data_IF_669462709609
#
_entry.id   IF_669462709609
#
_cell.length_a   1.000
_cell.length_b   1.000
_cell.length_c   1.000
_cell.angle_alpha   90.00
_cell.angle_beta   90.00
_cell.angle_gamma   90.00
#
_symmetry.space_group_name_H-M   'P 1'
#
loop_
_entity.id
_entity.type
_entity.pdbx_description
1 polymer ?
#
# COMPACT_ATOMS: atom_id res chain seq x y z
N UNK A 1 -14.69 15.86 -55.50
CA UNK A 1 -15.98 14.69 -55.01
C UNK A 1 -17.37 15.57 -54.86
N UNK A 2 -18.26 15.06 -55.37
CA UNK A 2 -19.77 15.64 -55.25
C UNK A 2 -20.25 14.53 -54.50
N UNK A 3 -20.97 14.25 -52.93
CA UNK A 3 -21.81 13.76 -52.68
C UNK A 3 -23.29 14.34 -52.48
N UNK A 4 -24.44 13.17 -52.44
CA UNK A 4 -25.53 13.69 -52.22
C UNK A 4 -26.21 12.81 -51.32
N UNK A 5 -27.24 13.51 -50.22
CA UNK A 5 -27.36 12.56 -49.17
C UNK A 5 -28.95 12.77 -49.50
N UNK A 6 -29.62 11.62 -49.12
CA UNK A 6 -31.08 12.03 -49.47
C UNK A 6 -31.83 11.12 -48.29
N UNK A 7 -32.43 11.50 -47.66
CA UNK A 7 -33.27 11.12 -46.43
C UNK A 7 -34.76 11.10 -46.52
N UNK A 8 -35.62 10.38 -45.69
CA UNK A 8 -36.96 10.11 -45.86
C UNK A 8 -37.32 10.22 -44.24
N UNK A 9 -36.94 10.55 -43.15
CA UNK A 9 -36.63 10.11 -41.65
C UNK A 9 -37.29 11.47 -41.13
N UNK A 10 -38.41 11.37 -40.31
CA UNK A 10 -39.19 12.81 -39.41
C UNK A 10 -38.29 12.69 -38.16
N UNK A 11 -37.34 11.90 -38.19
CA UNK A 11 -36.33 12.84 -37.12
C UNK A 11 -34.97 13.33 -37.59
N UNK A 12 -34.24 14.34 -36.52
CA UNK A 12 -33.22 14.84 -37.24
C UNK A 12 -32.17 13.60 -37.23
N UNK A 13 -31.81 13.63 -38.53
CA UNK A 13 -30.44 12.90 -39.08
C UNK A 13 -29.19 13.94 -39.26
N UNK A 14 -27.99 13.00 -38.63
CA UNK A 14 -26.80 13.57 -38.82
C UNK A 14 -26.14 12.38 -39.87
N UNK A 15 -25.32 13.66 -40.74
CA UNK A 15 -24.49 12.51 -42.05
C UNK A 15 -22.70 12.82 -41.97
N UNK A 16 -22.29 12.16 -41.53
CA UNK A 16 -20.92 12.67 -42.13
C UNK A 16 -20.37 11.32 -43.26
N UNK A 17 -19.09 12.94 -44.09
CA UNK A 17 -18.40 11.86 -44.87
C UNK A 17 -17.28 12.45 -44.48
N UNK A 18 -16.44 11.37 -44.23
CA UNK A 18 -14.86 11.30 -43.89
C UNK A 18 -14.51 10.27 -45.29
N UNK A 19 -13.13 11.04 -46.09
CA UNK A 19 -12.28 9.88 -46.88
C UNK A 19 -12.08 8.85 -45.83
N UNK A 20 -11.86 7.58 -46.17
CA UNK A 20 -11.67 6.39 -45.77
C UNK A 20 -9.71 6.40 -45.01
N UNK A 21 -9.22 7.50 -45.97
CA UNK A 21 -7.80 7.75 -44.72
C UNK A 21 -7.44 8.75 -43.92
N UNK A 22 -8.92 9.48 -43.42
CA UNK A 22 -9.06 10.24 -42.30
C UNK A 22 -10.41 9.79 -41.17
N UNK A 23 -10.64 8.81 -41.11
CA UNK A 23 -11.38 8.19 -40.03
C UNK A 23 -10.12 7.36 -39.16
N UNK A 24 -10.06 8.31 -38.15
CA UNK A 24 -8.98 8.32 -37.26
C UNK A 24 -10.04 7.40 -35.82
N UNK A 25 -9.26 6.28 -35.65
CA UNK A 25 -9.87 4.92 -34.22
C UNK A 25 -9.41 5.81 -33.13
N UNK A 26 -10.69 6.86 -32.38
CA UNK A 26 -9.74 7.05 -31.22
C UNK A 26 -9.55 5.88 -30.37
N UNK A 27 -7.75 6.52 -30.01
CA UNK A 27 -7.09 5.53 -29.17
C UNK A 27 -7.47 5.64 -27.51
N UNK A 28 -8.74 4.57 -26.99
CA UNK A 28 -9.03 4.69 -26.16
C UNK A 28 -9.82 3.38 -25.81
N UNK A 29 -10.19 2.57 -24.19
CA UNK A 29 -11.52 1.65 -24.09
C UNK A 29 -12.31 2.22 -23.83
N UNK A 30 -12.91 0.92 -24.79
CA UNK A 30 -14.56 1.93 -23.83
C UNK A 30 -14.87 1.86 -23.03
N UNK A 31 -15.39 2.27 -22.35
CA UNK A 31 -15.74 2.56 -20.58
C UNK A 31 -16.97 1.87 -20.83
N UNK A 32 -17.41 1.15 -19.42
CA UNK A 32 -18.59 0.37 -18.75
C UNK A 32 -18.87 1.38 -17.95
N UNK A 33 -19.58 2.24 -17.95
CA UNK A 33 -20.25 2.77 -16.29
C UNK A 33 -20.83 1.96 -15.30
N UNK A 34 -19.82 2.62 -13.83
CA UNK A 34 -20.20 2.51 -12.81
C UNK A 34 -20.91 2.78 -12.07
N UNK A 35 -21.40 2.10 -10.67
CA UNK A 35 -22.36 2.74 -10.05
C UNK A 35 -22.21 2.73 -8.68
N UNK A 36 -20.84 3.60 -8.26
CA UNK A 36 -20.77 4.28 -7.07
C UNK A 36 -21.16 4.89 -5.70
N UNK A 37 -21.67 5.88 -6.81
CA UNK A 37 -23.06 6.83 -6.31
C UNK A 37 -24.47 6.32 -5.66
N UNK A 38 -24.46 4.86 -6.28
CA UNK A 38 -25.54 4.62 -6.00
C UNK A 38 -25.65 4.23 -4.10
N UNK A 39 -27.33 4.77 -3.79
CA UNK A 39 -27.09 4.57 -2.04
C UNK A 39 -27.64 3.02 -2.00
N UNK A 40 -27.79 1.92 -3.18
CA UNK A 40 -27.89 0.57 -3.09
C UNK A 40 -27.03 -0.36 -2.54
N UNK A 41 -25.80 0.39 -2.91
CA UNK A 41 -24.23 -0.64 -2.72
C UNK A 41 -24.28 -0.16 -1.18
N UNK A 42 -23.25 -1.75 -0.66
CA UNK A 42 -22.56 -2.23 0.16
C UNK A 42 -21.80 -3.30 0.11
N UNK A 43 -20.92 -2.58 1.25
CA UNK A 43 -19.89 -3.37 1.22
C UNK A 43 -18.77 -3.24 2.86
N UNK A 44 -18.49 -4.70 3.46
CA UNK A 44 -17.86 -4.20 4.58
C UNK A 44 -16.29 -4.35 4.26
N UNK A 45 -15.66 -4.53 3.15
CA UNK A 45 -14.38 -4.05 2.86
C UNK A 45 -14.31 -3.90 1.54
N UNK A 46 -13.57 -2.44 1.22
CA UNK A 46 -13.79 -1.95 -0.40
C UNK A 46 -12.05 -2.10 -0.65
N UNK A 47 -11.70 -2.78 -1.73
CA UNK A 47 -10.04 -2.65 -2.47
C UNK A 47 -10.03 -2.02 -3.35
N UNK A 48 -9.71 -0.78 -3.48
CA UNK A 48 -9.52 0.67 -4.25
C UNK A 48 -8.31 -0.08 -5.19
N UNK A 49 -8.14 -0.54 -6.75
CA UNK A 49 -7.19 -0.62 -7.41
C UNK A 49 -6.99 -0.07 -8.98
N UNK A 50 -5.99 0.15 -9.15
CA UNK A 50 -5.29 0.62 -10.39
C UNK A 50 -6.01 -0.92 -11.36
N UNK A 51 -6.26 -0.68 -13.39
CA UNK A 51 -7.26 -1.91 -13.49
C UNK A 51 -5.87 -2.42 -14.09
N UNK A 52 -4.68 -2.45 -13.98
CA UNK A 52 -2.96 -3.31 -13.52
C UNK A 52 -3.53 -4.48 -12.99
N UNK A 53 -4.50 -3.90 -11.94
CA UNK A 53 -3.62 -5.39 -10.50
C UNK A 53 -5.41 -5.54 -10.49
N UNK A 54 -6.35 -5.57 -11.48
CA UNK A 54 -7.78 -6.37 -11.08
C UNK A 54 -7.79 -7.77 -10.95
N UNK A 55 -6.77 -8.45 -11.33
CA UNK A 55 -6.43 -10.05 -11.12
C UNK A 55 -6.09 -10.57 -9.72
N UNK A 56 -4.90 -9.56 -9.39
CA UNK A 56 -4.55 -9.57 -7.85
C UNK A 56 -6.20 -9.26 -6.80
N UNK A 57 -6.36 -7.73 -7.12
CA UNK A 57 -7.59 -7.60 -6.38
C UNK A 57 -8.96 -8.53 -5.79
N UNK A 58 -9.17 -8.97 -7.22
CA UNK A 58 -10.11 -10.43 -7.69
C UNK A 58 -9.56 -11.33 -6.66
N UNK A 59 -8.51 -11.50 -6.95
CA UNK A 59 -7.97 -13.34 -6.14
C UNK A 59 -7.91 -12.64 -4.29
N UNK A 60 -7.72 -11.34 -4.17
CA UNK A 60 -7.86 -10.92 -2.53
C UNK A 60 -9.28 -11.22 -1.84
N UNK A 61 -10.00 -10.60 -2.76
CA UNK A 61 -11.79 -10.21 -2.14
C UNK A 61 -12.19 -11.41 -2.54
N UNK A 62 -11.90 -12.52 -2.78
CA UNK A 62 -12.69 -13.97 -3.13
C UNK A 62 -12.07 -14.55 -2.12
N UNK A 63 -10.62 -14.99 -1.57
CA UNK A 63 -9.84 -15.32 -0.25
C UNK A 63 -10.46 -14.01 0.75
N UNK A 64 -10.75 -13.19 1.07
CA UNK A 64 -11.56 -12.20 2.23
C UNK A 64 -12.82 -12.56 2.25
N UNK A 65 -13.92 -12.95 1.12
CA UNK A 65 -15.12 -13.25 1.49
C UNK A 65 -14.93 -14.75 1.54
N UNK A 66 -14.25 -15.55 1.48
CA UNK A 66 -14.90 -17.23 1.88
C UNK A 66 -13.87 -17.35 3.09
N UNK A 67 -12.89 -16.71 3.54
CA UNK A 67 -11.98 -16.78 5.04
C UNK A 67 -12.72 -16.15 6.18
N UNK A 68 -13.01 -14.96 5.56
CA UNK A 68 -13.45 -13.76 6.43
C UNK A 68 -15.03 -13.19 6.80
N UNK A 69 -15.50 -13.94 5.93
CA UNK A 69 -17.14 -13.60 5.98
C UNK A 69 -17.66 -12.34 5.17
N UNK A 70 -16.20 -11.80 4.60
CA UNK A 70 -16.60 -10.14 3.93
C UNK A 70 -17.19 -10.08 2.97
N UNK A 71 -18.23 -9.07 3.38
CA UNK A 71 -19.14 -8.57 1.83
C UNK A 71 -17.97 -7.70 0.80
N UNK A 72 -17.20 -8.06 -0.07
CA UNK A 72 -16.19 -7.28 -0.61
C UNK A 72 -16.30 -6.71 -2.16
N UNK A 73 -16.30 -5.31 -2.00
CA UNK A 73 -16.38 -4.20 -3.37
C UNK A 73 -15.09 -3.86 -3.94
N UNK A 74 -14.76 -4.47 -5.05
CA UNK A 74 -13.62 -4.30 -6.16
C UNK A 74 -14.21 -2.69 -6.77
N UNK A 75 -12.96 -1.87 -6.68
CA UNK A 75 -13.62 -0.65 -7.30
C UNK A 75 -11.93 0.01 -7.47
N UNK A 76 -12.72 0.28 -8.96
CA UNK A 76 -11.50 0.82 -10.20
C UNK A 76 -11.31 2.06 -10.06
N UNK A 77 -9.56 2.36 -10.07
CA UNK A 77 -9.42 4.34 -9.55
C UNK A 77 -10.03 4.67 -11.13
N UNK A 78 -10.44 4.46 -12.25
CA UNK A 78 -11.17 5.13 -13.26
C UNK A 78 -12.33 5.49 -12.96
N UNK A 79 -12.81 4.57 -12.37
CA UNK A 79 -14.77 4.90 -12.24
C UNK A 79 -14.76 5.52 -10.84
N UNK A 80 -14.00 5.69 -10.07
CA UNK A 80 -13.74 6.93 -8.93
C UNK A 80 -13.32 8.06 -9.61
N UNK A 81 -12.64 8.15 -10.51
CA UNK A 81 -12.49 9.64 -11.21
C UNK A 81 -13.62 10.15 -12.00
N UNK A 82 -13.86 8.81 -12.77
CA UNK A 82 -15.35 9.18 -13.64
C UNK A 82 -16.65 9.84 -13.08
N UNK A 83 -16.75 9.38 -11.64
CA UNK A 83 -18.37 9.03 -10.91
C UNK A 83 -17.60 10.92 -9.70
N UNK A 84 -16.58 11.05 -9.53
CA UNK A 84 -16.13 11.34 -8.48
C UNK A 84 -15.22 13.21 -8.83
N UNK A 85 -14.72 13.37 -9.64
CA UNK A 85 -13.52 14.12 -10.65
C UNK A 85 -14.23 14.19 -12.21
N UNK A 86 -14.66 13.87 -12.87
CA UNK A 86 -15.05 14.30 -14.25
C UNK A 86 -14.29 13.01 -15.02
N UNK A 87 -13.97 12.13 -14.50
CA UNK A 87 -12.58 11.99 -15.33
C UNK A 87 -11.09 12.29 -15.18
N UNK A 88 -11.14 12.78 -14.11
CA UNK A 88 -9.60 13.64 -13.63
C UNK A 88 -8.85 13.05 -12.03
N UNK A 89 -8.21 12.59 -13.09
CA UNK A 89 -6.66 12.07 -11.96
C UNK A 89 -6.75 12.96 -10.91
N UNK A 90 -7.13 12.54 -9.94
CA UNK A 90 -6.68 13.33 -8.12
C UNK A 90 -7.10 12.33 -7.13
N UNK A 91 -6.16 12.79 -5.98
CA UNK A 91 -6.38 12.18 -4.67
C UNK A 91 -8.02 12.11 -4.10
N UNK A 92 -8.46 13.55 -4.50
CA UNK A 92 -9.47 14.19 -3.91
C UNK A 92 -10.84 13.21 -3.95
N UNK A 93 -11.07 12.63 -5.21
CA UNK A 93 -11.78 12.25 -5.75
C UNK A 93 -11.77 10.76 -4.90
N UNK A 94 -10.85 10.02 -4.66
CA UNK A 94 -10.88 8.78 -3.93
C UNK A 94 -11.05 9.33 -2.25
N UNK A 95 -11.04 10.65 -2.10
CA UNK A 95 -11.69 10.79 -0.02
C UNK A 95 -12.96 11.30 -0.36
N UNK A 96 -13.50 11.56 -1.78
CA UNK A 96 -14.81 12.05 -1.71
C UNK A 96 -15.64 10.33 -2.33
N UNK A 97 -15.10 9.44 -2.74
CA UNK A 97 -15.54 8.60 -3.09
C UNK A 97 -15.60 7.26 -1.81
N UNK A 98 -14.41 7.40 -0.77
CA UNK A 98 -14.64 6.81 0.37
C UNK A 98 -15.48 7.64 1.32
N UNK A 99 -15.29 8.93 1.53
CA UNK A 99 -16.68 9.24 2.19
C UNK A 99 -17.86 9.05 2.08
N UNK A 100 -18.48 9.04 0.09
CA UNK A 100 -19.50 8.92 0.00
C UNK A 100 -20.09 7.05 0.54
N UNK A 101 -18.99 6.58 0.14
CA UNK A 101 -19.57 5.18 0.43
C UNK A 101 -19.62 4.93 2.06
N UNK A 102 -18.89 5.24 2.79
CA UNK A 102 -18.97 5.54 4.57
C UNK A 102 -20.16 6.09 4.42
N UNK A 103 -20.83 7.34 4.24
CA UNK A 103 -22.12 8.02 4.87
C UNK A 103 -23.45 7.69 3.89
N UNK A 104 -23.21 7.38 3.08
CA UNK A 104 -24.52 6.85 1.95
C UNK A 104 -24.88 5.45 1.12
N UNK A 105 -23.91 4.31 1.55
CA UNK A 105 -24.02 3.00 1.19
C UNK A 105 -25.04 2.48 2.30
N UNK A 106 -25.70 1.23 2.17
CA UNK A 106 -27.09 0.32 2.81
C UNK A 106 -25.58 -0.13 3.79
N UNK A 107 -24.44 -0.57 3.38
CA UNK A 107 -23.31 -1.35 4.15
C UNK A 107 -22.27 -0.43 4.18
N UNK A 108 -22.16 0.14 5.34
CA UNK A 108 -20.94 1.28 5.60
C UNK A 108 -19.67 -0.09 5.56
N UNK A 109 -18.62 0.64 4.92
CA UNK A 109 -16.97 -0.24 4.89
C UNK A 109 -16.35 0.02 6.31
N UNK A 110 -15.95 -1.28 7.08
CA UNK A 110 -15.22 -1.04 7.81
C UNK A 110 -13.62 -1.28 7.81
N UNK A 111 -13.41 -1.55 6.46
CA UNK A 111 -11.87 -1.71 5.63
C UNK A 111 -11.66 -1.08 4.35
N UNK A 112 -10.66 -0.43 4.37
CA UNK A 112 -10.28 0.11 3.28
C UNK A 112 -9.13 -0.74 2.29
N UNK A 113 -8.55 -1.03 1.83
CA UNK A 113 -7.51 -1.25 1.31
C UNK A 113 -7.03 -0.46 -0.60
N UNK A 114 -5.84 0.17 -0.71
CA UNK A 114 -5.28 0.63 -1.63
C UNK A 114 -4.40 -0.39 -2.52
N UNK A 115 -4.93 -1.15 -3.88
CA UNK A 115 -4.11 -1.97 -4.25
C UNK A 115 -3.10 -1.19 -5.58
N UNK A 116 -1.68 -0.90 -5.00
CA UNK A 116 -0.60 -0.06 -6.08
C UNK A 116 -0.34 1.28 -5.68
N UNK A 117 0.87 1.15 -5.71
CA UNK A 117 2.11 1.97 -5.50
C UNK A 117 1.23 3.41 -5.90
N UNK A 118 2.27 4.35 -5.34
CA UNK A 118 2.10 6.44 -5.36
C UNK A 118 3.32 6.49 -5.36
N UNK A 119 3.55 7.86 -6.39
CA UNK A 119 4.69 8.59 -6.09
C UNK A 119 4.09 10.64 -6.34
N UNK A 120 5.22 10.63 -6.27
CA UNK A 120 4.76 12.41 -5.72
C UNK A 120 5.12 13.30 -7.31
N UNK A 121 6.24 12.42 -8.42
CA UNK A 121 6.85 12.37 -9.55
C UNK A 121 5.35 11.93 -10.51
N UNK A 122 4.26 12.31 -10.11
CA UNK A 122 2.72 11.41 -10.79
C UNK A 122 2.91 12.19 -12.62
N UNK A 123 3.79 13.33 -12.56
CA UNK A 123 4.21 14.05 -13.85
C UNK A 123 4.96 13.94 -14.59
N UNK A 124 5.99 12.73 -14.02
CA UNK A 124 7.13 11.89 -14.51
C UNK A 124 8.09 12.95 -15.06
N UNK A 125 8.67 14.13 -14.08
CA UNK A 125 9.31 15.17 -14.52
C UNK A 125 10.62 14.99 -14.11
N UNK A 126 10.81 14.22 -12.81
CA UNK A 126 12.06 13.97 -12.83
C UNK A 126 12.91 12.19 -13.62
N UNK A 127 12.07 12.39 -14.47
CA UNK A 127 12.20 10.95 -15.10
C UNK A 127 12.56 9.70 -13.83
N UNK A 128 11.98 9.34 -13.34
CA UNK A 128 11.79 7.83 -12.31
C UNK A 128 10.38 7.15 -12.37
N UNK A 129 10.14 6.62 -11.59
CA UNK A 129 9.50 4.83 -11.94
C UNK A 129 8.45 5.33 -11.63
N UNK A 130 7.42 4.04 -11.33
CA UNK A 130 6.14 3.87 -12.21
C UNK A 130 5.15 5.00 -12.19
N UNK A 131 4.49 4.90 -12.91
CA UNK A 131 2.86 5.96 -12.44
C UNK A 131 1.97 5.60 -11.08
N UNK A 132 1.80 6.81 -10.70
CA UNK A 132 0.55 6.65 -9.62
C UNK A 132 -0.42 6.11 -10.48
N UNK A 133 -0.70 4.67 -9.63
CA UNK A 133 -1.22 3.85 -9.55
C UNK A 133 -2.55 4.61 -8.68
N UNK A 134 -2.72 4.45 -7.27
CA UNK A 134 -3.52 4.57 -6.29
C UNK A 134 -3.33 5.72 -5.84
N UNK A 135 -3.48 6.76 -6.03
CA UNK A 135 -2.97 8.08 -5.10
C UNK A 135 -3.29 8.58 -3.76
N UNK A 136 -2.46 9.07 -2.66
CA UNK A 136 -2.47 9.25 -1.48
C UNK A 136 -2.69 10.59 -1.33
N UNK A 137 -3.27 11.28 -0.33
CA UNK A 137 -3.38 12.48 0.05
C UNK A 137 -2.51 12.60 1.19
N UNK A 138 -1.68 14.00 1.66
CA UNK A 138 -0.71 14.74 1.84
C UNK A 138 -1.14 15.79 2.46
N UNK A 139 -0.58 16.20 3.87
CA UNK A 139 -0.51 17.17 5.19
C UNK A 139 0.98 17.59 5.29
N UNK A 140 1.14 18.99 5.53
CA UNK A 140 2.02 19.63 6.15
C UNK A 140 2.60 19.18 7.79
N UNK A 141 3.55 18.55 7.25
CA UNK A 141 4.13 17.67 8.42
C UNK A 141 5.17 18.56 9.41
N UNK A 142 4.62 19.12 10.77
CA UNK A 142 5.52 20.15 11.43
C UNK A 142 6.73 19.89 11.87
N UNK A 143 7.66 20.65 10.62
CA UNK A 143 9.44 20.88 11.14
C UNK A 143 9.62 19.64 9.87
N UNK A 144 8.25 19.12 8.57
CA UNK A 144 8.99 17.80 7.81
C UNK A 144 8.76 18.22 6.81
N UNK A 145 7.52 19.09 6.45
CA UNK A 145 6.94 19.31 5.25
C UNK A 145 5.91 18.90 4.32
N UNK A 146 5.35 18.72 3.09
CA UNK A 146 4.50 18.11 2.66
C UNK A 146 4.52 16.46 2.80
N UNK A 147 4.16 15.81 3.53
CA UNK A 147 4.37 14.49 3.72
C UNK A 147 2.98 13.27 3.09
N UNK A 148 2.94 12.33 2.46
CA UNK A 148 2.06 10.98 2.39
C UNK A 148 1.35 11.37 3.65
N UNK A 149 -0.06 10.34 3.41
CA UNK A 149 -1.18 9.50 4.35
C UNK A 149 -1.71 9.35 3.99
N UNK A 150 -2.15 7.77 3.64
CA UNK A 150 -3.00 6.99 3.57
C UNK A 150 -4.20 7.37 4.72
N UNK A 151 -3.73 7.62 5.93
CA UNK A 151 -4.34 7.46 6.85
C UNK A 151 -5.14 8.82 7.20
N UNK A 152 -5.27 10.16 5.98
CA UNK A 152 -5.93 10.79 6.05
C UNK A 152 -7.55 10.25 5.66
N UNK A 153 -7.46 9.49 4.62
CA UNK A 153 -8.74 8.87 3.79
C UNK A 153 -9.46 8.00 5.05
N UNK A 154 -9.02 7.16 6.29
CA UNK A 154 -9.89 7.16 7.57
C UNK A 154 -10.33 8.12 8.17
N UNK A 155 -10.04 9.69 8.16
CA UNK A 155 -10.64 10.78 8.92
C UNK A 155 -12.10 10.90 8.08
N UNK A 156 -13.35 10.08 8.20
CA UNK A 156 -13.99 10.62 7.55
C UNK A 156 -15.42 11.19 8.07
N UNK A 157 -15.93 11.02 9.43
CA UNK A 157 -16.59 11.42 10.34
C UNK A 157 -15.71 12.04 11.44
N UNK A 158 -16.80 13.45 11.82
CA UNK A 158 -16.08 14.37 13.31
C UNK A 158 -14.88 15.03 12.28
N UNK A 159 -14.65 15.86 13.31
CA UNK A 159 -13.29 17.14 13.20
C UNK A 159 -12.44 16.67 14.42
N UNK A 160 -12.11 15.12 14.07
CA UNK A 160 -10.73 14.63 14.91
C UNK A 160 -10.16 13.97 14.51
N UNK A 161 -8.92 13.14 15.02
CA UNK A 161 -8.47 12.54 14.31
C UNK A 161 -8.49 10.81 14.84
N UNK A 162 -9.21 10.26 14.84
CA UNK A 162 -9.86 9.11 14.57
C UNK A 162 -10.00 8.73 13.94
N UNK A 163 -9.80 7.10 13.14
CA UNK A 163 -10.03 6.24 11.79
C UNK A 163 -11.29 6.15 12.24
N UNK A 164 -12.04 6.25 11.47
CA UNK A 164 -13.58 5.79 11.38
C UNK A 164 -13.77 4.05 10.72
N UNK A 165 -12.66 4.16 9.76
CA UNK A 165 -12.28 2.70 9.45
C UNK A 165 -10.66 2.34 9.02
N UNK A 166 -10.42 1.47 8.98
CA UNK A 166 -9.16 0.29 9.07
C UNK A 166 -8.47 0.55 7.60
N UNK A 167 -7.46 1.38 7.48
CA UNK A 167 -6.95 1.36 5.74
C UNK A 167 -5.52 0.97 6.00
N UNK A 168 -5.25 0.11 4.73
CA UNK A 168 -3.87 -0.07 4.33
C UNK A 168 -3.86 0.10 2.95
N UNK A 169 -2.20 -0.41 2.55
CA UNK A 169 -1.63 -0.26 1.21
C UNK A 169 -1.29 -1.37 1.06
N UNK A 170 -1.07 -1.99 0.01
CA UNK A 170 -0.56 -3.10 -1.12
C UNK A 170 0.65 -1.88 -1.67
N UNK A 171 1.34 -1.91 -1.84
CA UNK A 171 2.28 -1.34 -2.91
C UNK A 171 3.22 -1.84 -3.63
N UNK A 172 2.52 -1.86 -4.98
CA UNK A 172 2.56 -2.74 -5.82
C UNK A 172 2.66 -1.79 -7.27
N UNK A 173 3.84 -1.95 -8.00
CA UNK A 173 3.92 -1.74 -9.47
C UNK A 173 3.70 -2.30 -10.65
N UNK A 174 3.89 -3.74 -10.48
CA UNK A 174 3.24 -4.70 -11.92
C UNK A 174 2.74 -5.81 -10.61
N UNK A 175 1.97 -6.15 -12.15
CA UNK A 175 0.57 -7.12 -11.62
C UNK A 175 1.32 -8.83 -10.94
N UNK A 176 2.97 -8.81 -11.46
CA UNK A 176 3.85 -9.96 -10.62
C UNK A 176 3.85 -9.41 -9.20
N UNK A 177 4.17 -8.42 -8.97
CA UNK A 177 4.20 -7.96 -7.29
C UNK A 177 2.87 -8.02 -6.73
N UNK A 178 1.78 -7.29 -7.13
CA UNK A 178 0.62 -7.88 -6.63
C UNK A 178 -0.07 -9.11 -6.63
N UNK A 179 0.28 -10.05 -7.09
CA UNK A 179 0.22 -11.50 -7.13
C UNK A 179 1.05 -11.90 -6.01
N UNK A 180 2.30 -11.62 -6.08
CA UNK A 180 3.07 -11.98 -4.64
C UNK A 180 2.71 -11.45 -3.53
N UNK A 181 2.48 -10.58 -3.50
CA UNK A 181 1.50 -9.77 -2.17
C UNK A 181 0.52 -10.73 -1.70
N UNK A 182 -0.54 -10.39 -2.60
CA UNK A 182 -1.81 -11.10 -2.88
C UNK A 182 -1.01 -12.35 -1.58
N UNK A 183 -0.55 -13.45 -2.41
CA UNK A 183 -0.41 -15.14 -1.97
C UNK A 183 0.28 -15.12 -0.91
N UNK A 184 1.08 -13.91 -0.70
CA UNK A 184 1.40 -13.82 1.08
C UNK A 184 0.72 -13.81 1.83
N UNK A 185 -0.57 -13.11 1.85
CA UNK A 185 -1.24 -12.81 2.71
C UNK A 185 -2.51 -13.81 3.01
N UNK A 186 -2.67 -14.21 1.55
CA UNK A 186 -3.69 -16.03 1.13
C UNK A 186 -2.82 -16.67 2.26
N UNK A 187 -1.19 -17.20 1.78
CA UNK A 187 -0.88 -18.23 2.34
C UNK A 187 -0.91 -17.83 4.03
N UNK A 188 -0.40 -17.13 4.67
CA UNK A 188 -0.33 -16.67 5.75
C UNK A 188 -1.54 -17.34 6.46
N UNK A 189 -2.65 -16.92 5.99
CA UNK A 189 -4.14 -17.50 6.37
C UNK A 189 -4.66 -18.47 6.60
N UNK A 190 -3.85 -19.18 5.13
CA UNK A 190 -4.82 -20.40 4.83
C UNK A 190 -3.51 -21.70 5.24
N UNK A 191 -2.34 -21.37 5.29
CA UNK A 191 -1.34 -22.59 5.42
C UNK A 191 0.09 -21.99 6.35
N UNK A 192 0.04 -21.57 7.34
CA UNK A 192 1.34 -20.70 7.72
C UNK A 192 2.06 -21.47 8.24
N UNK A 193 3.65 -21.49 7.98
CA UNK A 193 4.45 -22.11 8.22
C UNK A 193 4.78 -22.88 9.56
N UNK A 194 4.27 -24.21 10.16
CA UNK A 194 4.48 -24.19 11.67
C UNK A 194 6.41 -23.92 12.14
N UNK A 195 6.22 -24.13 13.47
CA UNK A 195 7.19 -23.51 14.14
C UNK A 195 7.10 -22.47 15.42
N UNK A 196 8.08 -22.52 15.99
CA UNK A 196 8.10 -21.47 17.19
C UNK A 196 8.34 -19.92 16.58
N UNK A 197 8.52 -19.56 15.83
CA UNK A 197 8.41 -18.45 14.99
C UNK A 197 7.64 -17.37 15.36
N UNK A 198 6.31 -17.92 15.52
CA UNK A 198 4.86 -17.54 15.80
C UNK A 198 5.19 -16.86 17.58
N UNK A 199 6.01 -17.75 18.42
CA UNK A 199 6.25 -17.32 20.02
C UNK A 199 7.77 -16.66 20.14
N UNK A 200 8.19 -16.01 18.82
CA UNK A 200 9.27 -14.90 18.99
C UNK A 200 8.94 -13.54 18.74
N UNK A 201 9.71 -12.50 19.12
CA UNK A 201 9.78 -11.46 18.78
C UNK A 201 11.22 -10.73 18.75
N UNK A 202 11.62 -9.68 17.41
CA UNK A 202 12.70 -9.23 17.63
C UNK A 202 12.64 -8.12 17.88
N UNK A 203 13.16 -7.58 18.94
CA UNK A 203 13.53 -5.65 19.42
C UNK A 203 14.78 -5.55 18.93
N UNK A 204 14.82 -4.75 17.73
CA UNK A 204 15.90 -4.18 17.00
C UNK A 204 16.25 -2.41 17.56
N UNK A 205 16.99 -2.32 17.75
CA UNK A 205 17.35 -0.91 18.16
C UNK A 205 18.91 -0.72 17.53
N UNK A 206 19.01 0.90 17.35
CA UNK A 206 19.60 1.59 17.01
C UNK A 206 20.66 1.80 18.33
N UNK A 207 22.04 2.25 17.96
CA UNK A 207 22.96 2.85 19.21
C UNK A 207 22.59 4.00 19.46
N UNK A 208 22.29 4.40 21.11
CA UNK A 208 21.98 6.01 21.58
C UNK A 208 22.75 5.96 22.94
N UNK A 209 22.95 6.88 23.37
CA UNK A 209 24.54 7.07 24.32
C UNK A 209 23.11 6.60 25.37
N UNK A 210 21.87 7.34 25.73
CA UNK A 210 21.05 7.54 27.00
C UNK A 210 20.35 6.50 26.39
N UNK A 211 20.79 5.47 25.89
CA UNK A 211 19.48 4.10 25.85
C UNK A 211 17.73 3.99 25.09
N UNK A 212 17.75 5.33 24.38
CA UNK A 212 16.34 5.85 24.51
C UNK A 212 15.39 4.84 23.34
N UNK A 213 16.58 3.81 22.53
CA UNK A 213 16.19 3.33 21.66
C UNK A 213 15.98 1.67 22.65
N UNK A 214 16.57 1.20 23.26
CA UNK A 214 17.25 -0.30 24.04
C UNK A 214 16.02 -0.24 25.14
N UNK A 215 15.87 0.89 25.89
CA UNK A 215 15.17 1.18 27.37
C UNK A 215 13.69 0.64 27.05
N UNK A 216 13.09 1.66 26.16
CA UNK A 216 11.71 1.06 25.77
C UNK A 216 11.42 -0.52 25.66
N UNK A 217 12.38 -1.05 24.22
CA UNK A 217 12.39 -2.57 24.28
C UNK A 217 12.48 -3.08 25.18
N UNK A 218 13.31 -3.21 25.94
CA UNK A 218 13.19 -3.72 27.39
C UNK A 218 12.12 -4.03 27.82
N UNK A 219 11.52 -2.79 28.58
CA UNK A 219 9.69 -2.61 29.23
C UNK A 219 8.86 -2.89 28.14
N UNK A 220 9.28 -2.93 26.97
CA UNK A 220 7.73 -3.81 26.20
C UNK A 220 7.91 -5.30 26.14
N UNK A 221 9.37 -5.69 25.93
CA UNK A 221 9.85 -7.34 26.46
C UNK A 221 9.55 -7.87 27.39
N UNK A 222 9.58 -7.34 28.86
CA UNK A 222 9.86 -7.45 30.10
C UNK A 222 7.79 -7.58 30.34
N UNK A 223 7.36 -6.68 30.01
CA UNK A 223 5.65 -6.33 29.87
C UNK A 223 4.97 -7.36 28.98
N UNK A 224 4.74 -7.44 28.24
CA UNK A 224 4.29 -8.14 26.82
C UNK A 224 4.35 -9.72 25.96
N UNK A 225 6.00 -9.92 26.33
CA UNK A 225 6.30 -11.20 25.56
C UNK A 225 7.29 -12.28 26.38
N UNK A 226 7.82 -11.55 28.00
CA UNK A 226 8.50 -12.69 28.64
C UNK A 226 7.39 -13.01 29.06
N UNK A 227 6.46 -12.86 30.06
CA UNK A 227 4.95 -13.10 31.07
C UNK A 227 4.31 -14.24 30.61
N UNK A 228 4.40 -13.77 29.07
CA UNK A 228 3.61 -15.00 28.49
C UNK A 228 4.38 -16.30 27.26
N UNK A 229 5.71 -16.12 27.72
CA UNK A 229 6.65 -17.59 27.55
C UNK A 229 6.98 -16.88 25.87
N UNK A 230 6.24 -16.02 25.38
CA UNK A 230 6.70 -15.54 24.29
C UNK A 230 8.89 -15.35 23.99
N UNK A 231 9.80 -15.72 23.72
CA UNK A 231 10.93 -15.55 23.65
C UNK A 231 11.54 -13.99 22.73
N UNK A 232 12.05 -13.25 23.17
CA UNK A 232 12.52 -11.80 23.00
C UNK A 232 13.80 -12.06 22.58
N UNK A 233 14.05 -11.71 21.09
CA UNK A 233 15.10 -11.53 20.43
C UNK A 233 16.04 -9.85 20.74
N UNK A 234 16.85 -9.93 21.27
CA UNK A 234 17.18 -8.37 21.76
C UNK A 234 18.51 -8.02 20.81
N UNK A 235 18.56 -7.15 19.83
CA UNK A 235 19.44 -6.96 18.79
C UNK A 235 19.14 -5.55 18.87
N UNK A 236 20.70 -4.99 19.17
CA UNK A 236 21.24 -3.49 19.58
C UNK A 236 22.85 -3.47 19.14
N UNK A 237 22.34 -1.98 18.18
CA UNK A 237 24.03 -2.00 17.63
C UNK A 237 24.72 -1.08 19.21
N UNK A 238 25.81 -1.80 19.67
CA UNK A 238 26.71 -1.39 20.62
C UNK A 238 27.49 -0.01 20.02
N UNK A 239 27.49 0.40 19.04
CA UNK A 239 27.66 1.83 18.60
C UNK A 239 27.46 1.97 17.23
N UNK A 240 28.04 3.55 16.49
CA UNK A 240 27.81 3.76 14.91
C UNK A 240 28.28 3.21 14.14
N UNK A 241 29.23 1.77 14.10
CA UNK A 241 29.65 1.17 13.39
C UNK A 241 29.26 0.87 12.37
N UNK A 242 29.75 1.33 11.07
CA UNK A 242 29.57 1.30 9.08
C UNK A 242 28.72 -0.13 8.98
N UNK A 243 27.95 -0.16 7.99
CA UNK A 243 27.76 -1.52 7.71
C UNK A 243 28.67 -1.90 6.23
N UNK A 244 28.34 -2.90 6.12
CA UNK A 244 28.41 -4.35 6.75
C UNK A 244 28.74 -4.55 8.36
N UNK A 245 28.15 -4.81 9.17
CA UNK A 245 28.68 -4.91 10.34
C UNK A 245 28.13 -6.17 11.26
N UNK A 246 28.23 -6.85 12.41
CA UNK A 246 27.98 -8.25 13.19
C UNK A 246 26.40 -7.98 13.42
N UNK A 247 26.22 -6.85 13.82
CA UNK A 247 24.59 -6.41 14.47
C UNK A 247 23.44 -6.65 12.92
N UNK A 248 24.04 -6.33 12.01
CA UNK A 248 23.60 -6.04 10.39
C UNK A 248 23.23 -7.56 10.44
N UNK A 249 23.83 -8.61 10.39
CA UNK A 249 24.21 -9.84 10.23
C UNK A 249 23.00 -10.44 11.24
N UNK A 250 23.43 -10.14 12.55
CA UNK A 250 22.49 -10.65 13.60
C UNK A 250 20.99 -10.87 13.12
N UNK A 251 20.77 -9.32 12.98
CA UNK A 251 19.50 -9.06 12.00
C UNK A 251 18.79 -9.80 11.43
N UNK A 252 19.56 -9.93 10.13
CA UNK A 252 19.56 -10.99 9.09
C UNK A 252 19.45 -12.68 9.40
N UNK A 253 20.03 -12.83 10.21
CA UNK A 253 20.00 -14.38 10.78
C UNK A 253 18.83 -14.37 11.45
N UNK A 254 18.36 -13.38 12.34
CA UNK A 254 17.22 -13.64 13.56
C UNK A 254 16.03 -13.27 12.81
N UNK A 255 15.82 -12.68 11.00
CA UNK A 255 14.64 -12.43 10.39
C UNK A 255 14.60 -13.69 9.67
N UNK A 256 15.31 -14.47 9.22
CA UNK A 256 15.90 -15.57 9.00
C UNK A 256 15.01 -17.16 9.40
N UNK A 257 15.77 -17.11 10.64
CA UNK A 257 14.75 -17.71 11.64
C UNK A 257 13.70 -17.59 11.54
N UNK A 258 12.76 -16.77 11.75
CA UNK A 258 11.35 -16.65 11.80
C UNK A 258 10.87 -15.61 13.12
N UNK A 259 9.66 -14.62 12.96
CA UNK A 259 9.58 -14.09 14.21
C UNK A 259 8.21 -13.23 13.97
N UNK A 260 7.50 -13.58 14.79
CA UNK A 260 5.89 -13.08 14.66
C UNK A 260 5.77 -11.35 14.68
N UNK A 261 7.31 -10.68 15.59
CA UNK A 261 6.69 -9.33 15.39
C UNK A 261 8.32 -9.14 15.14
N UNK A 262 8.48 -8.15 14.53
CA UNK A 262 10.15 -7.10 14.75
C UNK A 262 9.47 -5.66 15.11
N UNK A 263 9.77 -5.38 15.89
CA UNK A 263 10.03 -3.79 16.46
C UNK A 263 11.19 -3.02 16.14
N UNK A 264 11.53 -2.38 15.27
CA UNK A 264 12.61 -1.64 15.24
C UNK A 264 12.12 -0.32 15.95
N UNK A 265 13.18 0.00 16.81
CA UNK A 265 13.40 1.79 16.72
C UNK A 265 14.78 2.16 16.50
N UNK A 266 14.87 3.12 16.26
CA UNK A 266 15.58 3.54 15.57
C UNK A 266 15.88 5.00 14.89
N UNK A 267 16.97 5.53 13.66
CA UNK A 267 17.38 6.24 12.51
C UNK A 267 16.96 5.58 11.64
N UNK A 268 16.74 6.20 10.75
CA UNK A 268 16.35 5.87 9.38
C UNK A 268 16.35 6.45 8.50
N UNK A 269 15.82 5.98 7.32
CA UNK A 269 16.01 6.53 5.43
C UNK A 269 14.03 6.12 5.12
N UNK A 270 13.91 6.04 3.87
CA UNK A 270 12.87 5.71 2.82
C UNK A 270 14.38 3.69 3.17
N UNK A 271 14.79 3.59 2.64
CA UNK A 271 15.38 2.50 2.17
C UNK A 271 16.85 1.65 3.05
N UNK A 272 16.49 2.06 4.42
CA UNK A 272 17.50 2.07 5.46
C UNK A 272 16.75 1.99 6.71
N UNK A 273 17.47 1.03 7.83
CA UNK A 273 17.91 1.20 9.14
C UNK A 273 19.16 0.97 9.11
N UNK A 274 19.25 2.39 10.20
CA UNK A 274 20.70 3.53 9.95
C UNK A 274 21.98 2.09 10.75
N UNK A 275 22.81 1.87 9.82
CA UNK A 275 23.72 0.89 10.95
C UNK A 275 23.47 -0.02 11.11
N UNK A 276 22.41 -0.99 10.43
CA UNK A 276 21.69 -2.34 10.34
C UNK A 276 21.46 -2.84 9.12
N UNK A 277 20.41 -1.79 8.48
CA UNK A 277 20.00 -2.36 6.96
C UNK A 277 19.47 -1.84 5.98
N UNK A 278 20.02 -2.25 4.88
CA UNK A 278 19.47 -1.34 3.57
C UNK A 278 19.52 -2.06 2.64
N UNK A 279 18.25 -1.41 1.83
CA UNK A 279 17.64 -1.77 0.71
C UNK A 279 18.85 -1.89 -0.57
N UNK A 280 19.45 -0.84 -0.99
CA UNK A 280 20.49 -0.39 -1.88
C UNK A 280 21.97 -0.15 -0.98
N UNK A 281 22.61 -1.69 -1.25
CA UNK A 281 23.68 -1.04 -0.95
C UNK A 281 24.56 -2.25 -1.93
N UNK A 282 25.07 -2.06 -2.70
CA UNK A 282 25.80 -2.54 -3.61
C UNK A 282 26.89 -3.50 -3.39
N UNK A 283 27.92 -3.18 -2.40
CA UNK A 283 28.84 -3.96 -2.22
C UNK A 283 28.17 -5.19 -1.50
N UNK A 284 27.10 -4.99 -0.99
CA UNK A 284 26.32 -6.08 0.12
C UNK A 284 24.54 -5.88 0.08
N UNK A 285 24.39 -7.20 -0.44
CA UNK A 285 23.06 -7.20 -0.80
C UNK A 285 22.36 -7.57 0.26
N UNK A 286 22.00 -7.04 1.07
CA UNK A 286 21.14 -7.55 2.32
C UNK A 286 19.86 -8.31 2.18
N UNK A 287 18.94 -7.04 1.25
CA UNK A 287 17.68 -8.72 0.82
C UNK A 287 17.89 -9.56 -0.25
N UNK A 288 19.15 -9.93 -0.63
CA UNK A 288 19.55 -11.35 -1.51
C UNK A 288 19.51 -12.49 -0.08
N UNK A 289 20.06 -11.94 1.09
CA UNK A 289 20.40 -12.65 2.56
C UNK A 289 19.17 -12.83 2.92
N UNK A 290 18.20 -11.97 3.23
CA UNK A 290 16.44 -12.88 3.54
C UNK A 290 16.01 -13.81 2.90
N UNK A 291 16.01 -14.84 3.58
CA UNK A 291 15.13 -16.26 3.41
C UNK A 291 14.34 -16.44 4.80
N UNK A 292 13.65 -16.05 4.96
CA UNK A 292 12.77 -16.53 6.28
C UNK A 292 11.23 -17.30 5.49
N UNK A 293 11.62 -17.26 4.22
CA UNK A 293 10.68 -18.09 3.74
C UNK A 293 8.74 -17.79 3.90
N UNK A 294 8.40 -18.45 4.61
CA UNK A 294 6.83 -17.97 4.73
C UNK A 294 6.51 -17.54 6.42
N UNK A 295 7.64 -17.28 6.80
CA UNK A 295 8.03 -16.69 8.56
C UNK A 295 7.94 -15.29 8.26
N UNK A 296 6.58 -15.12 7.61
CA UNK A 296 6.62 -13.24 7.98
C UNK A 296 5.95 -12.90 8.74
N UNK A 297 7.14 -11.98 9.60
CA UNK A 297 6.85 -10.88 10.66
C UNK A 297 5.74 -9.87 10.25
N UNK A 298 5.27 -9.59 11.55
CA UNK A 298 4.44 -7.85 11.57
C UNK A 298 5.62 -7.27 11.87
N UNK A 299 5.79 -6.38 10.91
CA UNK A 299 6.70 -5.44 10.91
C UNK A 299 6.50 -3.57 11.57
N UNK A 300 7.17 -3.29 12.99
CA UNK A 300 6.74 -2.16 13.29
C UNK A 300 8.17 -0.67 13.52
N UNK A 301 8.05 -0.51 12.26
CA UNK A 301 8.89 0.63 12.18
C UNK A 301 8.97 1.51 13.20
N UNK A 302 9.86 1.88 14.03
CA UNK A 302 9.39 3.25 14.93
C UNK A 302 10.89 4.40 14.42
N UNK A 303 10.53 4.93 13.32
CA UNK A 303 11.84 5.17 12.67
C UNK A 303 11.49 6.40 11.30
N UNK A 304 12.38 7.54 11.20
CA UNK A 304 12.02 8.18 10.23
C UNK A 304 12.04 7.74 8.40
N UNK A 305 10.62 7.84 7.78
CA UNK A 305 11.15 7.61 6.54
C UNK A 305 10.66 6.37 5.68
N UNK A 306 11.02 5.22 7.00
CA UNK A 306 10.87 3.72 6.46
C UNK A 306 9.48 3.33 5.75
N UNK A 307 8.16 4.11 5.74
CA UNK A 307 6.69 3.99 5.35
C UNK A 307 6.97 5.28 4.24
N UNK A 308 7.90 6.20 3.76
CA UNK A 308 7.78 7.16 2.59
C UNK A 308 7.47 6.86 1.45
N UNK A 309 6.77 5.55 0.87
CA UNK A 309 6.75 5.08 -0.24
C UNK A 309 6.12 5.53 -1.41
N UNK A 310 5.92 6.99 -1.39
CA UNK A 310 5.71 8.25 -2.34
C UNK A 310 7.20 8.47 -3.15
N UNK A 311 8.18 8.04 -2.59
CA UNK A 311 10.13 8.76 -3.50
C UNK A 311 10.26 8.07 -4.81
N UNK A 312 10.28 9.11 -5.82
CA UNK A 312 10.89 8.41 -6.69
C UNK A 312 12.09 7.64 -7.30
N UNK A 313 12.90 8.09 -6.03
CA UNK A 313 14.12 7.68 -6.59
C UNK A 313 14.53 6.96 -5.60
N UNK A 314 13.56 6.41 -4.79
CA UNK A 314 14.39 4.66 -4.16
C UNK A 314 13.18 4.39 -3.47
N UNK A 315 12.84 2.75 -3.39
CA UNK A 315 11.71 2.24 -2.68
C UNK A 315 12.13 2.27 -1.04
N UNK A 316 11.19 2.15 -0.46
CA UNK A 316 11.32 2.36 0.99
C UNK A 316 10.86 0.81 1.62
N UNK A 317 11.43 0.99 3.01
CA UNK A 317 11.13 -0.74 3.66
C UNK A 317 9.99 -1.04 3.64
N UNK A 318 8.77 -0.22 3.72
CA UNK A 318 7.85 -0.66 3.78
C UNK A 318 6.95 -1.56 2.25
N UNK A 319 8.12 -1.00 1.37
CA UNK A 319 7.18 -1.52 -0.13
C UNK A 319 7.88 -3.05 0.10
#
# INVERSE_FOLDING_TARGET
>A
WEVTFEDRSNTPSAYAIADSLNFRQPLGLVDAPSDLRSLANAADYIIIHHPRFRAAAQTLADHRAAVSGLTVKLVETDDIYDEFSFGRFTNRAVQDFIAHAYHNWQGRPAYVLLLGDETYDYRMILRGPPPSFVPTLYYHARDRGNSPSDYLYALVDGDDLLADLAIGRLAVTSSNEAQGAVEKVIRYDLDPEPGDWRSRAIYLANWQEAGNFTKPHDALAERFTEPYGLASVKIANPDNSPIPNETGRKFVDALNDGALLVNFAGHGSAGNMQFIFALQFPDWGYLGQVDNGRRLPLFLGLSCLNGMFVDPTAPCLGQ
#
